data_IF_049080691885
#
_entry.id   IF_049080691885
#
_cell.length_a   1.000
_cell.length_b   1.000
_cell.length_c   1.000
_cell.angle_alpha   90.00
_cell.angle_beta   90.00
_cell.angle_gamma   90.00
#
_symmetry.space_group_name_H-M   'P 1'
#
loop_
_entity.id
_entity.type
_entity.pdbx_description
1 polymer ?
#
# COMPACT_ATOMS: atom_id res chain seq x y z
N UNK A 1 -9.69 13.94 23.71
CA UNK A 1 -10.65 13.66 22.20
C UNK A 1 -10.24 13.51 21.25
N UNK A 2 -9.39 14.92 20.70
CA UNK A 2 -9.45 15.35 19.01
C UNK A 2 -8.54 14.17 18.92
N UNK A 3 -7.37 14.01 19.73
CA UNK A 3 -6.27 13.19 19.33
C UNK A 3 -6.44 11.51 18.58
N UNK A 4 -7.96 11.27 19.77
CA UNK A 4 -7.79 9.34 19.93
C UNK A 4 -9.19 9.38 18.55
N UNK A 5 -9.92 10.14 17.90
CA UNK A 5 -10.45 10.88 16.64
C UNK A 5 -9.38 10.60 15.94
N UNK A 6 -8.02 10.80 15.61
CA UNK A 6 -7.35 11.27 14.69
C UNK A 6 -6.55 9.76 14.41
N UNK A 7 -6.24 9.22 15.73
CA UNK A 7 -5.76 8.59 15.70
C UNK A 7 -6.86 6.98 14.82
N UNK A 8 -8.24 6.69 14.93
CA UNK A 8 -8.84 6.14 14.61
C UNK A 8 -9.11 6.40 13.00
N UNK A 9 -9.03 7.30 12.87
CA UNK A 9 -8.75 7.80 11.16
C UNK A 9 -7.73 7.59 10.53
N UNK A 10 -6.28 7.17 11.22
CA UNK A 10 -5.33 6.60 10.79
C UNK A 10 -5.42 5.16 10.45
N UNK A 11 -5.99 4.63 11.56
CA UNK A 11 -6.04 3.42 11.97
C UNK A 11 -6.99 2.51 11.11
N UNK A 12 -8.21 3.28 10.46
CA UNK A 12 -9.33 2.85 9.82
C UNK A 12 -8.63 2.88 8.24
N UNK A 13 -8.02 4.00 8.07
CA UNK A 13 -7.35 4.25 6.43
C UNK A 13 -6.29 3.41 6.71
N UNK A 14 -5.35 2.87 7.09
CA UNK A 14 -4.59 1.79 7.06
C UNK A 14 -5.43 0.57 6.90
N UNK A 15 -6.09 -0.11 7.65
CA UNK A 15 -7.06 -1.08 7.73
C UNK A 15 -7.76 -1.63 5.82
N UNK A 16 -7.93 -0.24 5.36
CA UNK A 16 -8.94 -0.04 4.26
C UNK A 16 -7.72 -0.48 3.36
N UNK A 17 -6.49 0.32 3.12
CA UNK A 17 -5.31 0.04 2.22
C UNK A 17 -5.11 -1.83 2.58
N UNK A 18 -4.67 -1.83 3.62
CA UNK A 18 -4.35 -3.33 3.83
C UNK A 18 -5.25 -4.37 3.45
N UNK A 19 -6.35 -4.00 3.42
CA UNK A 19 -7.75 -4.83 3.04
C UNK A 19 -7.76 -5.07 1.08
N UNK A 20 -7.63 -3.58 0.87
CA UNK A 20 -7.55 -3.81 -0.34
C UNK A 20 -6.78 -4.02 -1.36
N UNK A 21 -4.86 -4.21 -0.86
CA UNK A 21 -3.92 -5.02 -1.20
C UNK A 21 -4.22 -6.37 -1.10
N UNK A 22 -4.55 -6.94 0.00
CA UNK A 22 -5.26 -8.13 -0.13
C UNK A 22 -6.48 -8.37 -0.95
N UNK A 23 -6.99 -7.82 -1.09
CA UNK A 23 -8.46 -8.40 -2.37
C UNK A 23 -7.20 -8.40 -3.76
N UNK A 24 -6.27 -7.20 -3.72
CA UNK A 24 -5.54 -7.63 -4.96
C UNK A 24 -4.69 -8.88 -4.76
N UNK A 25 -3.93 -8.87 -4.11
CA UNK A 25 -3.10 -9.72 -4.01
C UNK A 25 -3.77 -10.98 -4.46
N UNK A 26 -4.75 -11.67 -3.75
CA UNK A 26 -5.63 -12.93 -4.05
C UNK A 26 -6.04 -12.97 -5.45
N UNK A 27 -6.66 -12.15 -6.10
CA UNK A 27 -7.21 -11.89 -7.41
C UNK A 27 -5.96 -11.64 -9.09
N UNK A 28 -5.16 -11.26 -8.65
CA UNK A 28 -3.79 -10.77 -9.35
C UNK A 28 -2.61 -12.19 -10.03
N UNK A 29 -3.30 -12.70 -11.11
CA UNK A 29 -2.40 -12.39 -12.34
C UNK A 29 -3.25 -10.89 -13.11
N UNK A 30 -2.66 -10.04 -12.24
CA UNK A 30 -2.82 -8.83 -12.82
C UNK A 30 -1.88 -8.78 -13.84
N UNK A 31 -2.46 -7.78 -15.66
CA UNK A 31 -1.39 -7.27 -16.25
C UNK A 31 -0.94 -5.94 -15.09
N UNK A 32 0.18 -5.89 -14.96
CA UNK A 32 0.99 -4.95 -13.77
C UNK A 32 1.69 -5.47 -13.28
N UNK A 33 2.19 -6.49 -12.90
CA UNK A 33 3.47 -7.24 -12.39
C UNK A 33 4.16 -7.45 -13.28
N UNK A 34 5.11 -6.28 -14.07
CA UNK A 34 5.92 -7.08 -14.43
C UNK A 34 6.96 -8.29 -14.67
N UNK A 35 6.76 -9.59 -14.69
CA UNK A 35 7.21 -10.55 -14.38
C UNK A 35 7.93 -10.66 -15.68
N UNK A 36 9.55 -10.55 -15.95
CA UNK A 36 10.62 -10.57 -16.29
C UNK A 36 11.07 -11.94 -16.36
N UNK A 37 11.02 -12.56 -17.32
CA UNK A 37 11.40 -14.64 -16.92
C UNK A 37 12.46 -14.27 -18.40
N UNK A 38 13.85 -14.69 -18.28
CA UNK A 38 14.92 -15.06 -18.80
C UNK A 38 15.56 -15.99 -18.36
N UNK A 39 15.32 -17.03 -19.54
CA UNK A 39 15.87 -18.64 -18.89
C UNK A 39 15.45 -18.99 -17.58
N UNK A 40 16.37 -19.60 -16.84
CA UNK A 40 16.24 -19.65 -15.18
C UNK A 40 15.28 -18.66 -14.70
N UNK A 41 15.63 -17.45 -14.65
CA UNK A 41 15.44 -16.20 -13.69
C UNK A 41 14.57 -15.53 -13.86
N UNK A 42 13.11 -15.36 -12.92
CA UNK A 42 12.11 -14.60 -13.31
C UNK A 42 11.95 -13.69 -11.81
N UNK A 43 11.93 -12.70 -12.20
CA UNK A 43 12.19 -11.23 -11.72
C UNK A 43 10.35 -10.65 -11.71
N UNK A 44 10.50 -10.54 -10.46
CA UNK A 44 8.54 -9.94 -10.03
C UNK A 44 9.07 -8.67 -9.82
N UNK A 45 8.20 -7.46 -10.40
CA UNK A 45 8.12 -6.19 -10.00
C UNK A 45 6.53 -6.12 -9.67
N UNK A 46 6.30 -5.70 -8.26
CA UNK A 46 5.30 -5.43 -8.17
C UNK A 46 4.92 -4.25 -8.22
N UNK A 47 4.68 -3.61 -9.63
CA UNK A 47 5.00 -1.90 -9.10
C UNK A 47 3.04 -1.83 -8.32
N UNK A 48 1.83 -2.70 -8.11
CA UNK A 48 0.87 -1.80 -7.86
C UNK A 48 0.89 -1.79 -6.18
N UNK A 49 1.78 -2.58 -6.05
CA UNK A 49 2.32 -2.99 -4.06
C UNK A 49 3.05 -1.54 -3.91
N UNK A 50 3.86 -1.07 -5.06
CA UNK A 50 4.57 -0.18 -4.77
C UNK A 50 3.91 1.21 -4.47
N UNK A 51 3.13 1.42 -5.49
CA UNK A 51 2.50 2.63 -5.24
C UNK A 51 1.50 2.84 -4.13
N UNK A 52 0.87 1.80 -3.64
CA UNK A 52 0.07 1.64 -2.57
C UNK A 52 0.80 1.95 -1.53
N UNK A 53 1.84 1.31 -0.78
CA UNK A 53 2.72 1.57 -0.07
C UNK A 53 3.49 2.80 0.07
N UNK A 54 3.82 3.34 -1.38
CA UNK A 54 4.05 4.88 -1.10
C UNK A 54 3.16 5.70 -0.71
N UNK A 55 2.02 6.01 -1.43
CA UNK A 55 0.73 6.58 -0.48
C UNK A 55 0.36 6.32 0.51
N UNK A 56 0.67 5.35 1.09
CA UNK A 56 0.35 5.25 2.70
C UNK A 56 1.56 6.07 3.18
N UNK A 57 2.38 5.34 2.91
CA UNK A 57 3.42 6.12 4.17
C UNK A 57 3.26 7.79 3.62
N UNK A 58 2.78 8.45 2.40
CA UNK A 58 3.21 9.62 2.17
C UNK A 58 2.08 10.41 3.32
N UNK A 59 0.70 9.34 3.58
CA UNK A 59 0.26 10.24 4.17
C UNK A 59 0.13 10.04 5.16
N UNK A 60 0.98 8.98 5.94
CA UNK A 60 1.10 8.99 7.27
C UNK A 60 1.99 10.13 7.70
N UNK A 61 3.40 10.10 7.02
CA UNK A 61 4.27 10.77 6.92
C UNK A 61 3.75 12.44 7.01
N UNK A 62 2.71 12.80 6.37
CA UNK A 62 2.46 13.91 6.33
C UNK A 62 1.38 14.25 7.68
N UNK A 63 0.34 12.73 7.65
CA UNK A 63 -0.01 13.16 9.07
C UNK A 63 0.61 13.14 10.31
N UNK A 64 1.88 12.32 10.62
CA UNK A 64 3.02 12.44 11.52
C UNK A 64 3.47 14.07 12.08
N UNK A 65 4.02 14.52 10.51
CA UNK A 65 4.95 15.47 10.22
C UNK A 65 4.40 16.98 10.30
N UNK A 66 3.34 17.45 9.46
CA UNK A 66 2.83 18.01 9.33
C UNK A 66 1.58 19.05 10.75
N UNK A 67 1.50 17.84 11.72
CA UNK A 67 1.07 18.44 12.77
C UNK A 67 2.08 19.52 14.04
N UNK A 68 2.98 19.08 13.77
CA UNK A 68 4.01 19.34 14.63
C UNK A 68 4.04 21.40 13.75
#
# INVERSE_FOLDING_TARGET
MADAGRLLLVAGGLMIVVGGALMLFGRIHLPGDITFRSGNVTVYVPIATSIILSVILTVVLNVLFRRR
#
